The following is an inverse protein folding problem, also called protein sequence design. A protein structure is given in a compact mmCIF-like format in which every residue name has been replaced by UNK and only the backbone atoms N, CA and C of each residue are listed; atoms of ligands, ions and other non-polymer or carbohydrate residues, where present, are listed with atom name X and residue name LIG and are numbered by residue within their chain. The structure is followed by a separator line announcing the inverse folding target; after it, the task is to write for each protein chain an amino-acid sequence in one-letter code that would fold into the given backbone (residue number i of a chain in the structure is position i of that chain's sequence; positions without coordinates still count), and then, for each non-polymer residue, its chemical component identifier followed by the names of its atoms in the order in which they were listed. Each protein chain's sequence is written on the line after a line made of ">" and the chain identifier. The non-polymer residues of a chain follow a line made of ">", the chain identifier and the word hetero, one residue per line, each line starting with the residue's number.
data_IF_775247272017
#
_entry.id   IF_775247272017
#
_cell.length_a   1.000
_cell.length_b   1.000
_cell.length_c   1.000
_cell.angle_alpha   90.00
_cell.angle_beta   90.00
_cell.angle_gamma   90.00
#
_symmetry.space_group_name_H-M   'P 1'
#
loop_
_entity.id
_entity.type
_entity.pdbx_description
1 polymer ?
#
# COMPACT_ATOMS: atom_id res chain seq x y z
N UNK A 1 -36.96 34.44 60.98
CA UNK A 1 -35.71 33.29 61.11
C UNK A 1 -34.99 34.39 60.26
N UNK A 2 -33.78 34.44 60.25
CA UNK A 2 -32.51 35.46 59.49
C UNK A 2 -32.35 34.68 59.35
N UNK A 3 -31.71 34.34 57.73
CA UNK A 3 -30.70 34.15 57.43
C UNK A 3 -29.49 33.21 57.84
N UNK A 4 -29.67 31.59 57.50
CA UNK A 4 -28.73 30.73 56.77
C UNK A 4 -27.88 31.47 55.62
N UNK A 5 -26.96 32.45 55.90
CA UNK A 5 -26.39 33.23 54.66
C UNK A 5 -24.93 32.35 54.88
N UNK A 6 -24.00 31.19 54.55
CA UNK A 6 -23.15 31.09 53.28
C UNK A 6 -21.60 31.21 54.09
N UNK A 7 -21.35 29.96 54.39
CA UNK A 7 -20.13 29.50 54.74
C UNK A 7 -19.67 28.92 53.26
N UNK A 8 -19.28 29.39 52.34
CA UNK A 8 -18.93 28.96 50.96
C UNK A 8 -17.65 29.09 50.75
N UNK A 9 -17.13 30.32 51.14
CA UNK A 9 -15.58 30.76 51.72
C UNK A 9 -14.25 29.84 50.99
N UNK A 10 -14.84 28.55 51.98
CA UNK A 10 -13.79 27.10 51.84
C UNK A 10 -13.88 26.39 50.39
N UNK A 11 -15.31 26.39 49.93
CA UNK A 11 -15.84 25.40 49.08
C UNK A 11 -14.90 25.74 47.48
N UNK A 12 -15.06 27.12 47.62
CA UNK A 12 -14.31 27.57 46.32
C UNK A 12 -13.25 27.74 45.74
N UNK A 13 -12.14 27.35 46.99
CA UNK A 13 -10.85 26.98 46.52
C UNK A 13 -10.29 25.15 46.12
N UNK A 14 -11.46 24.66 46.52
CA UNK A 14 -11.52 22.86 46.25
C UNK A 14 -12.24 23.03 45.27
N UNK A 15 -13.48 23.61 44.39
CA UNK A 15 -13.97 23.33 43.44
C UNK A 15 -12.95 23.94 42.77
N UNK A 16 -11.98 25.33 42.13
CA UNK A 16 -10.85 25.42 41.62
C UNK A 16 -9.90 24.94 41.61
N UNK A 17 -9.64 24.04 42.48
CA UNK A 17 -8.42 22.89 42.39
C UNK A 17 -8.97 21.93 41.75
N UNK A 18 -9.85 21.75 41.91
CA UNK A 18 -10.51 20.40 40.92
C UNK A 18 -10.92 20.59 39.45
N UNK A 19 -11.57 22.13 39.43
CA UNK A 19 -11.59 22.32 38.25
C UNK A 19 -10.09 22.16 37.19
N UNK A 20 -8.98 22.49 38.00
CA UNK A 20 -8.44 22.88 37.20
C UNK A 20 -7.47 21.61 37.38
N UNK A 21 -7.72 20.63 37.81
CA UNK A 21 -7.07 19.19 37.86
C UNK A 21 -7.90 18.68 36.76
N UNK A 22 -9.50 18.45 36.63
CA UNK A 22 -10.01 17.80 35.48
C UNK A 22 -10.05 18.55 34.23
N UNK A 23 -9.59 20.18 33.88
CA UNK A 23 -8.91 20.44 32.67
C UNK A 23 -8.03 19.90 32.09
N UNK A 24 -7.00 20.05 33.37
CA UNK A 24 -5.31 19.04 33.23
C UNK A 24 -5.83 17.67 32.70
N UNK A 25 -6.27 16.97 32.99
CA UNK A 25 -6.86 15.47 32.34
C UNK A 25 -7.97 15.35 30.99
N UNK A 26 -8.53 16.66 31.37
CA UNK A 26 -9.52 16.87 29.57
C UNK A 26 -8.09 17.43 28.66
N UNK A 27 -7.20 18.17 28.81
CA UNK A 27 -5.93 18.28 27.69
C UNK A 27 -4.97 17.18 27.20
N UNK A 28 -4.82 16.73 28.86
CA UNK A 28 -3.91 15.16 28.01
C UNK A 28 -4.57 14.15 27.61
N UNK A 29 -5.64 14.22 27.52
CA UNK A 29 -7.10 13.45 26.49
C UNK A 29 -7.00 13.83 25.47
N UNK A 30 -7.09 15.02 24.95
CA UNK A 30 -7.22 15.57 23.76
C UNK A 30 -5.61 15.44 23.12
N UNK A 31 -4.65 15.53 23.66
CA UNK A 31 -3.23 15.61 23.32
C UNK A 31 -3.08 14.18 22.53
N UNK A 32 -3.18 13.11 23.60
CA UNK A 32 -3.20 11.79 23.37
C UNK A 32 -4.28 10.98 21.95
N UNK A 33 -5.17 11.58 22.04
CA UNK A 33 -6.20 11.63 20.81
C UNK A 33 -5.70 12.27 19.17
N UNK A 34 -4.87 13.43 19.32
CA UNK A 34 -4.81 14.35 18.42
C UNK A 34 -3.28 13.51 17.73
N UNK A 35 -2.49 13.39 18.98
CA UNK A 35 -1.17 12.71 18.57
C UNK A 35 -1.83 10.65 17.80
N UNK A 36 -2.64 10.35 18.00
CA UNK A 36 -3.18 8.78 17.67
C UNK A 36 -3.53 9.27 16.26
N UNK A 37 -4.42 10.15 15.96
CA UNK A 37 -5.06 10.81 14.77
C UNK A 37 -3.66 10.99 13.37
N UNK A 38 -2.95 11.67 14.38
CA UNK A 38 -1.93 11.74 13.03
C UNK A 38 -1.18 10.83 12.62
N UNK A 39 -0.99 9.67 13.31
CA UNK A 39 -0.18 8.54 12.76
C UNK A 39 -1.32 7.69 11.78
N UNK A 40 -2.99 7.71 12.23
CA UNK A 40 -3.39 7.22 11.28
C UNK A 40 -3.85 7.92 9.89
N UNK A 41 -3.42 9.43 9.77
CA UNK A 41 -3.82 10.36 8.58
C UNK A 41 -2.46 9.82 8.10
N UNK A 42 -1.54 9.82 8.37
CA UNK A 42 -0.08 9.49 7.88
C UNK A 42 0.00 8.14 7.27
N UNK A 43 -0.57 7.20 7.68
CA UNK A 43 -0.69 5.25 7.37
C UNK A 43 -1.69 5.45 6.39
N UNK A 44 -2.84 6.44 6.34
CA UNK A 44 -4.39 6.45 5.14
C UNK A 44 -3.87 7.33 4.03
N UNK A 45 -2.81 8.38 4.00
CA UNK A 45 -2.29 8.86 2.90
C UNK A 45 -1.35 7.85 2.42
N UNK A 46 0.05 7.06 2.96
CA UNK A 46 0.71 6.11 2.92
C UNK A 46 -0.04 5.12 1.80
N UNK A 47 -1.23 4.87 1.95
CA UNK A 47 -2.18 3.70 1.65
C UNK A 47 -2.75 4.44 0.34
N UNK A 48 -3.40 5.46 0.21
CA UNK A 48 -3.69 6.20 -0.73
C UNK A 48 -2.90 6.35 -1.62
N UNK A 49 -1.59 7.00 -1.57
CA UNK A 49 -0.24 6.95 -2.52
C UNK A 49 -0.07 5.87 -3.18
N UNK A 50 0.13 4.40 -2.40
CA UNK A 50 -0.19 3.15 -2.81
C UNK A 50 -0.72 2.41 -3.49
N UNK A 51 -2.29 2.99 -3.27
CA UNK A 51 -3.07 2.51 -4.38
C UNK A 51 -3.44 3.22 -5.76
N UNK A 52 -2.94 5.04 -5.83
CA UNK A 52 -3.05 5.19 -6.81
C UNK A 52 -1.50 4.88 -7.46
N UNK A 53 -0.38 4.47 -7.02
CA UNK A 53 0.73 3.84 -7.57
C UNK A 53 0.40 2.65 -8.49
N UNK A 54 -0.65 1.62 -7.81
CA UNK A 54 -0.68 0.82 -8.35
C UNK A 54 -2.13 0.63 -9.84
N UNK A 55 -2.94 1.46 -9.50
CA UNK A 55 -3.78 2.25 -10.18
C UNK A 55 -3.28 2.34 -11.87
N UNK A 56 -2.00 2.89 -11.07
CA UNK A 56 -0.95 3.63 -12.45
C UNK A 56 -0.40 2.32 -13.63
N UNK A 57 0.42 1.86 -12.67
CA UNK A 57 0.90 0.32 -13.17
C UNK A 57 0.02 -0.54 -14.04
N UNK A 58 -1.56 -1.01 -13.14
CA UNK A 58 -2.28 -1.31 -14.60
C UNK A 58 -3.20 -0.76 -15.59
N UNK A 59 -2.88 0.57 -15.10
CA UNK A 59 -3.56 1.18 -16.61
C UNK A 59 -3.04 1.36 -17.79
N UNK A 60 -0.94 0.93 -17.20
CA UNK A 60 -0.24 0.57 -18.08
C UNK A 60 -0.64 -0.75 -18.73
N UNK A 61 -1.26 -1.12 -18.08
CA UNK A 61 -0.78 -3.10 -18.62
C UNK A 61 -2.47 -2.79 -19.89
N UNK A 62 -3.34 -1.90 -19.18
CA UNK A 62 -4.94 -1.50 -19.76
C UNK A 62 -4.25 -1.12 -21.38
N UNK A 63 -2.87 -0.39 -21.27
CA UNK A 63 -2.96 0.73 -22.47
C UNK A 63 -2.27 0.12 -23.69
N UNK A 64 -1.88 -1.48 -23.43
CA UNK A 64 -0.96 -2.57 -24.47
C UNK A 64 -1.51 -3.97 -24.59
N UNK A 65 -1.39 -4.10 -25.69
CA UNK A 65 -1.68 -5.40 -26.53
C UNK A 65 -1.81 -6.65 -25.47
N UNK A 66 -2.52 -7.83 -25.85
CA UNK A 66 -2.37 -8.57 -25.06
C UNK A 66 -1.07 -9.17 -25.14
N UNK A 67 -0.35 -9.38 -26.46
CA UNK A 67 0.78 -9.82 -26.52
C UNK A 67 2.06 -9.35 -25.84
N UNK A 68 2.23 -7.66 -25.41
CA UNK A 68 3.33 -7.16 -25.10
C UNK A 68 2.57 -6.84 -23.50
N UNK A 69 2.34 -7.82 -23.16
CA UNK A 69 1.91 -7.90 -21.42
C UNK A 69 2.67 -8.99 -20.80
N UNK A 70 4.22 -8.99 -20.80
CA UNK A 70 4.88 -9.42 -20.10
C UNK A 70 6.06 -9.06 -19.41
N UNK A 71 6.65 -9.71 -18.75
CA UNK A 71 7.87 -8.92 -18.24
C UNK A 71 9.31 -9.16 -18.81
N UNK A 72 10.40 -8.38 -18.18
CA UNK A 72 11.49 -8.40 -19.14
C UNK A 72 12.09 -10.14 -18.72
N UNK A 73 12.88 -10.99 -19.10
CA UNK A 73 13.33 -11.40 -18.86
C UNK A 73 14.97 -11.63 -18.03
N UNK A 74 15.24 -10.85 -18.22
CA UNK A 74 16.36 -10.20 -17.67
C UNK A 74 16.38 -9.30 -16.19
N UNK A 75 15.82 -8.32 -16.36
CA UNK A 75 15.61 -8.21 -14.85
C UNK A 75 14.66 -8.44 -14.00
N UNK A 76 14.06 -10.10 -14.88
CA UNK A 76 13.49 -11.04 -13.91
C UNK A 76 14.04 -11.81 -13.00
N UNK A 77 15.15 -12.19 -13.81
CA UNK A 77 16.36 -13.05 -13.35
C UNK A 77 16.73 -12.31 -12.07
N UNK A 78 16.96 -10.86 -11.54
CA UNK A 78 18.04 -10.11 -11.10
C UNK A 78 17.00 -9.63 -9.95
N UNK A 79 15.70 -10.22 -9.51
CA UNK A 79 14.56 -9.94 -8.57
C UNK A 79 15.43 -10.36 -7.38
N UNK A 80 15.01 -10.03 -5.97
CA UNK A 80 15.09 -10.04 -4.80
C UNK A 80 14.25 -11.09 -3.91
N UNK A 81 15.02 -11.91 -3.24
CA UNK A 81 13.96 -12.25 -2.25
C UNK A 81 12.44 -11.61 -1.42
N UNK A 82 12.41 -10.68 -1.52
CA UNK A 82 11.57 -9.79 -1.10
C UNK A 82 10.29 -10.09 -1.86
N UNK A 83 10.44 -10.63 -3.74
CA UNK A 83 9.82 -10.54 -4.87
C UNK A 83 9.65 -12.25 -4.85
N UNK A 84 10.58 -12.81 -4.94
CA UNK A 84 10.85 -14.14 -4.71
C UNK A 84 9.80 -14.76 -3.59
N UNK A 85 9.97 -14.37 -2.62
CA UNK A 85 8.87 -14.74 -0.88
C UNK A 85 7.75 -13.79 -1.13
N UNK A 86 7.36 -13.34 -2.05
CA UNK A 86 5.73 -12.88 -2.05
C UNK A 86 4.92 -13.82 -2.10
N UNK A 87 3.38 -14.09 -1.68
CA UNK A 87 2.83 -15.32 -1.68
C UNK A 87 1.49 -15.07 -3.43
N UNK A 88 2.03 -13.78 -3.68
CA UNK A 88 1.55 -13.98 -4.92
C UNK A 88 1.89 -14.49 -6.03
N UNK A 89 3.94 -15.09 -5.94
CA UNK A 89 4.00 -15.90 -6.82
C UNK A 89 4.15 -17.16 -6.78
N UNK A 90 3.78 -17.52 -5.11
CA UNK A 90 3.70 -19.09 -4.83
C UNK A 90 3.89 -18.73 -3.06
N UNK A 91 3.59 -19.95 -2.90
CA UNK A 91 3.88 -20.73 -1.14
C UNK A 91 5.12 -20.90 -0.84
N UNK A 92 5.79 -21.18 -1.45
CA UNK A 92 7.41 -21.14 -0.98
C UNK A 92 8.20 -20.32 -1.10
N UNK A 93 9.20 -20.32 -0.68
CA UNK A 93 10.53 -18.91 -0.51
C UNK A 93 11.87 -19.43 -0.10
N UNK A 94 12.66 -19.24 -1.50
CA UNK A 94 12.03 -18.44 -2.63
C UNK A 94 10.97 -19.56 -3.54
N UNK A 95 10.41 -18.55 -4.13
CA UNK A 95 9.76 -19.21 -5.29
C UNK A 95 10.54 -19.32 -6.60
N UNK A 96 10.05 -19.90 -7.26
CA UNK A 96 10.48 -19.62 -9.10
C UNK A 96 9.91 -18.86 -9.66
N UNK A 97 10.19 -18.15 -10.19
CA UNK A 97 9.95 -17.08 -11.29
C UNK A 97 9.78 -17.31 -12.90
N UNK A 98 9.91 -19.11 -13.08
CA UNK A 98 9.81 -19.68 -14.54
C UNK A 98 8.04 -20.11 -14.80
N UNK A 99 7.29 -19.56 -13.16
CA UNK A 99 5.70 -19.63 -14.53
C UNK A 99 5.84 -18.29 -14.45
N UNK A 100 6.46 -16.84 -14.80
CA UNK A 100 5.75 -15.78 -15.21
C UNK A 100 6.25 -15.58 -16.79
N UNK A 101 5.32 -15.08 -17.14
CA UNK A 101 4.95 -14.63 -18.45
C UNK A 101 6.23 -13.93 -19.13
N UNK A 102 7.76 -13.56 -19.56
CA UNK A 102 8.22 -13.27 -19.93
C UNK A 102 8.66 -13.15 -21.61
N UNK A 103 9.01 -11.65 -21.48
CA UNK A 103 9.64 -11.41 -23.16
C UNK A 103 10.60 -10.60 -23.07
N UNK A 104 11.64 -10.13 -24.41
CA UNK A 104 12.47 -9.43 -24.17
C UNK A 104 11.68 -8.27 -24.92
N UNK A 105 12.23 -7.13 -23.42
CA UNK A 105 11.29 -6.06 -23.62
C UNK A 105 12.48 -4.65 -24.42
N UNK A 106 12.35 -3.85 -25.06
CA UNK A 106 13.32 -3.14 -25.64
C UNK A 106 12.87 -1.83 -25.04
N UNK A 107 13.50 -1.18 -25.49
CA UNK A 107 14.02 0.47 -25.13
C UNK A 107 15.03 0.84 -24.05
N UNK A 108 15.08 1.90 -23.97
CA UNK A 108 16.07 2.68 -23.17
C UNK A 108 15.74 4.00 -22.29
N UNK A 109 15.29 4.20 -21.68
CA UNK A 109 14.77 3.31 -20.40
C UNK A 109 13.84 2.37 -20.59
N UNK A 110 13.74 0.97 -20.00
CA UNK A 110 13.06 0.03 -20.16
C UNK A 110 11.69 0.68 -19.70
N UNK A 111 10.37 0.36 -20.76
CA UNK A 111 9.04 0.90 -20.15
C UNK A 111 8.64 -0.23 -18.99
N UNK A 112 8.07 0.93 -17.95
CA UNK A 112 8.16 0.50 -16.43
C UNK A 112 7.06 -0.67 -16.48
N UNK A 113 6.32 -0.90 -17.58
CA UNK A 113 5.30 -2.34 -17.34
C UNK A 113 6.53 -3.63 -17.53
N UNK A 114 7.26 -3.89 -18.67
CA UNK A 114 8.35 -4.96 -18.31
C UNK A 114 9.11 -5.19 -17.05
N UNK A 115 9.49 -3.88 -15.97
CA UNK A 115 10.06 -4.32 -14.87
C UNK A 115 9.31 -4.68 -14.07
N UNK A 116 9.98 -5.95 -13.52
CA UNK A 116 9.80 -6.42 -12.49
C UNK A 116 9.38 -5.93 -11.16
N UNK A 117 10.39 -5.35 -10.64
CA UNK A 117 10.60 -4.69 -9.77
C UNK A 117 10.72 -3.43 -9.65
N UNK A 118 10.09 -2.29 -9.24
CA UNK A 118 11.04 -0.77 -9.39
C UNK A 118 10.46 0.00 -7.95
N UNK A 119 11.20 0.57 -7.75
CA UNK A 119 11.42 1.82 -7.18
C UNK A 119 10.67 3.26 -7.18
N UNK A 120 9.67 3.69 -6.63
CA UNK A 120 9.37 5.01 -7.13
C UNK A 120 9.58 5.94 -5.82
N UNK A 121 9.62 6.73 -6.36
CA UNK A 121 9.13 7.91 -5.02
C UNK A 121 7.81 8.54 -5.03
N UNK A 122 6.85 8.56 -4.52
CA UNK A 122 5.40 8.89 -4.53
C UNK A 122 5.20 10.75 -4.09
N UNK A 123 4.05 11.32 -4.48
CA UNK A 123 3.78 12.33 -4.29
C UNK A 123 3.95 12.94 -2.95
N UNK A 124 3.91 12.11 -1.73
CA UNK A 124 4.02 12.14 -0.29
C UNK A 124 5.58 12.21 0.22
N UNK A 125 6.79 12.50 -1.50
CA UNK A 125 7.93 12.15 -0.99
C UNK A 125 8.97 11.36 -0.52
N UNK A 126 7.60 9.56 -0.44
CA UNK A 126 8.20 8.95 0.12
C UNK A 126 8.50 7.28 -0.34
N UNK A 127 9.38 6.96 -0.63
CA UNK A 127 9.85 5.62 -1.47
C UNK A 127 8.93 4.55 -1.15
N UNK A 128 8.49 4.12 -2.61
CA UNK A 128 7.47 2.74 -2.56
C UNK A 128 8.21 1.70 -3.86
N UNK A 129 8.05 0.27 -3.34
CA UNK A 129 8.29 -0.35 -4.03
C UNK A 129 6.89 -0.69 -4.97
N UNK A 130 7.43 -0.92 -6.32
CA UNK A 130 6.26 -1.72 -7.13
C UNK A 130 6.56 -3.11 -7.80
N UNK A 131 5.96 -4.02 -7.32
CA UNK A 131 6.31 -5.57 -7.90
C UNK A 131 5.21 -5.38 -8.75
N UNK A 132 4.77 -6.07 -9.74
CA UNK A 132 4.57 -7.09 -10.54
C UNK A 132 5.04 -8.30 -11.23
N UNK A 133 3.46 -9.15 -10.40
CA UNK A 133 3.96 -10.86 -11.22
C UNK A 133 2.46 -10.96 -12.35
N UNK A 134 3.31 -11.52 -13.20
CA UNK A 134 2.52 -12.10 -14.85
C UNK A 134 2.60 -13.74 -14.80
N UNK A 135 1.43 -13.66 -14.64
CA UNK A 135 1.14 -15.77 -14.55
C UNK A 135 -0.47 -15.72 -15.43
N UNK A 136 -0.21 -17.11 -16.08
CA UNK A 136 -1.05 -17.39 -17.23
C UNK A 136 -1.98 -18.16 -16.10
N UNK A 137 -3.51 -18.11 -15.87
CA UNK A 137 -4.71 -18.73 -15.71
C UNK A 137 -5.49 -19.04 -16.57
N UNK A 138 -5.69 -20.37 -16.44
CA UNK A 138 -7.01 -21.14 -17.45
C UNK A 138 -8.10 -21.48 -16.74
N UNK A 139 -9.31 -21.03 -16.99
CA UNK A 139 -10.65 -21.19 -16.31
C UNK A 139 -10.73 -22.66 -16.91
N UNK A 140 -11.61 -23.51 -16.53
CA UNK A 140 -11.98 -24.56 -16.57
C UNK A 140 -13.22 -24.52 -17.82
N UNK A 141 -12.57 -25.08 -19.23
CA UNK A 141 -13.43 -24.86 -20.01
C UNK A 141 -13.12 -23.52 -20.59
N UNK A 142 -12.41 -22.22 -20.02
CA UNK A 142 -11.97 -21.26 -20.71
C UNK A 142 -10.74 -21.27 -21.50
N UNK A 143 -10.60 -19.90 -21.77
CA UNK A 143 -8.96 -19.78 -22.73
C UNK A 143 -7.83 -19.16 -21.70
N UNK A 144 -6.41 -19.37 -22.14
CA UNK A 144 -5.71 -19.19 -21.16
C UNK A 144 -5.55 -17.09 -20.75
N UNK A 145 -6.20 -16.62 -19.32
CA UNK A 145 -5.95 -15.41 -19.11
C UNK A 145 -4.57 -15.50 -18.47
N UNK A 146 -3.76 -13.56 -18.90
CA UNK A 146 -3.06 -13.20 -18.54
C UNK A 146 -3.21 -12.63 -16.79
N UNK A 147 -3.24 -13.39 -15.52
CA UNK A 147 -3.32 -12.70 -14.56
C UNK A 147 -1.79 -11.53 -13.94
N UNK A 148 -2.44 -10.22 -13.80
CA UNK A 148 -1.13 -9.42 -13.59
C UNK A 148 -1.84 -9.26 -12.23
N UNK A 149 -0.78 -9.18 -11.61
CA UNK A 149 -1.02 -8.76 -9.81
C UNK A 149 0.43 -7.72 -9.57
N UNK A 150 -0.57 -6.55 -9.54
CA UNK A 150 0.55 -5.44 -9.08
C UNK A 150 0.52 -5.32 -7.16
N UNK A 151 1.78 -5.34 -6.81
CA UNK A 151 1.66 -5.50 -5.23
C UNK A 151 2.30 -3.92 -4.50
N UNK A 152 1.72 -3.20 -4.04
CA UNK A 152 2.66 -1.84 -3.89
C UNK A 152 3.36 -1.62 -1.84
N UNK A 153 4.61 -1.73 -2.07
CA UNK A 153 4.97 -1.68 -0.73
C UNK A 153 5.84 -0.43 0.32
N UNK A 154 5.90 -0.68 1.33
CA UNK A 154 6.91 0.27 1.71
C UNK A 154 8.71 -0.06 0.99
N UNK A 155 8.92 1.13 0.95
CA UNK A 155 10.44 0.83 0.17
C UNK A 155 11.06 0.68 1.17
N UNK A 156 11.24 1.55 2.53
CA UNK A 156 11.57 1.72 3.49
C UNK A 156 11.42 0.30 4.32
N UNK A 157 10.33 -0.01 4.64
CA UNK A 157 9.79 -1.40 5.36
C UNK A 157 9.07 -2.60 4.08
N UNK A 158 10.19 -3.56 3.38
CA UNK A 158 9.84 -4.27 2.43
C UNK A 158 9.07 -5.57 3.32
N UNK A 159 9.76 -5.94 4.40
CA UNK A 159 9.15 -6.92 5.07
C UNK A 159 7.84 -6.56 5.70
N UNK A 160 7.41 -5.62 5.87
CA UNK A 160 6.02 -5.26 6.77
C UNK A 160 4.77 -5.59 5.39
N UNK A 161 3.64 -5.57 5.94
CA UNK A 161 2.56 -6.20 4.91
C UNK A 161 2.62 -5.23 4.08
N UNK A 162 2.18 -5.10 2.48
CA UNK A 162 1.77 -4.44 1.24
C UNK A 162 0.67 -3.45 1.87
N UNK A 163 0.81 -2.40 0.85
CA UNK A 163 0.16 -1.12 1.39
C UNK A 163 -1.14 -1.02 0.38
N UNK A 164 -0.95 -1.59 -0.77
CA UNK A 164 -1.93 -2.07 -1.92
C UNK A 164 -1.33 -3.18 -2.75
N UNK A 165 -2.31 -4.00 -3.07
CA UNK A 165 -2.23 -5.04 -3.66
C UNK A 165 -3.65 -4.85 -4.68
N UNK A 166 -3.51 -5.38 -6.22
CA UNK A 166 -4.45 -5.29 -7.51
C UNK A 166 -4.12 -5.72 -8.52
N UNK A 167 -5.20 -7.07 -8.58
CA UNK A 167 -5.21 -7.49 -9.63
C UNK A 167 -5.96 -7.60 -11.01
N UNK A 168 -5.75 -8.20 -11.98
CA UNK A 168 -6.81 -8.18 -13.33
C UNK A 168 -6.14 -9.34 -14.16
N UNK A 169 -7.14 -10.08 -15.03
CA UNK A 169 -6.90 -10.81 -15.80
C UNK A 169 -7.32 -10.07 -17.27
N UNK A 170 -6.54 -10.83 -18.41
CA UNK A 170 -6.32 -10.22 -19.42
C UNK A 170 -6.78 -11.39 -20.73
N UNK A 171 -7.57 -11.59 -21.63
CA UNK A 171 -8.19 -12.01 -22.35
C UNK A 171 -7.53 -11.57 -23.72
N UNK A 172 -7.30 -12.91 -24.41
CA UNK A 172 -6.51 -12.40 -26.13
C UNK A 172 -7.93 -11.36 -26.99
N UNK A 173 -9.00 -12.29 -26.30
CA UNK A 173 -10.17 -11.67 -27.45
C UNK A 173 -10.63 -9.98 -26.88
N UNK A 174 -9.97 -9.62 -25.61
CA UNK A 174 -10.72 -8.24 -25.19
C UNK A 174 -9.83 -6.82 -25.55
N UNK A 175 -8.59 -7.38 -26.14
CA UNK A 175 -7.38 -6.41 -26.44
C UNK A 175 -7.26 -6.45 -27.93
N UNK A 176 -7.64 -5.04 -28.14
CA UNK A 176 -7.52 -4.24 -29.35
C UNK A 176 -6.04 -4.30 -29.82
#
# INVERSE_FOLDING_TARGET
>A
MRARLRSERGFGLIELLMAMVMLNVGILAVVAAFSSGMFALKRASKISTASALADSQMELFRAITYSAIALDGTTLGTVDNTYKCDTTLGASCPNSTGSEVTTACSGSPLPNQCIPSRTITGADHKSYRIDTYITTTTPTNGRAEKLVTVVVRDGTALSARPLATEASTFDQSTAG
#
